data_IF_414979616236
#
_entry.id   IF_414979616236
#
_cell.length_a   1.000
_cell.length_b   1.000
_cell.length_c   1.000
_cell.angle_alpha   90.00
_cell.angle_beta   90.00
_cell.angle_gamma   90.00
#
_symmetry.space_group_name_H-M   'P 1'
#
loop_
_entity.id
_entity.type
_entity.pdbx_description
1 polymer ?
#
# COMPACT_ATOMS: atom_id res chain seq x y z
N UNK A 1 15.26 -3.41 6.31
CA UNK A 1 14.61 -3.54 4.89
C UNK A 1 12.94 -3.39 4.97
N UNK A 2 12.76 -2.36 4.50
CA UNK A 2 11.44 -1.48 4.37
C UNK A 2 10.94 -2.52 2.73
N UNK A 3 10.46 -2.77 2.52
CA UNK A 3 9.54 -3.16 1.28
C UNK A 3 9.40 -1.52 0.49
N UNK A 4 9.66 -1.45 -0.53
CA UNK A 4 9.24 -0.36 -1.26
C UNK A 4 8.02 -0.38 -1.78
N UNK A 5 7.54 1.00 -2.31
CA UNK A 5 6.11 0.97 -2.63
C UNK A 5 6.06 0.12 -3.94
N UNK A 6 6.79 0.42 -4.80
CA UNK A 6 6.63 -0.52 -6.35
C UNK A 6 6.94 -2.13 -5.76
N UNK A 7 7.17 -2.42 -5.13
CA UNK A 7 7.40 -3.66 -4.58
C UNK A 7 5.85 -4.02 -4.02
N UNK A 8 5.48 -4.10 -3.43
CA UNK A 8 4.12 -3.68 -2.90
C UNK A 8 2.77 -4.12 -3.87
N UNK A 9 3.02 -2.68 -5.11
CA UNK A 9 2.33 -2.51 -5.77
C UNK A 9 2.35 -3.69 -7.03
N UNK A 10 3.98 -4.24 -7.30
CA UNK A 10 4.20 -5.45 -7.98
C UNK A 10 3.53 -7.10 -7.47
N UNK A 11 3.63 -7.04 -5.86
CA UNK A 11 3.16 -8.01 -5.17
C UNK A 11 1.75 -7.54 -5.30
N UNK A 12 0.72 -6.89 -5.28
CA UNK A 12 -0.24 -6.89 -5.33
C UNK A 12 -0.96 -7.29 -6.19
N UNK A 13 -0.41 -6.69 -7.31
CA UNK A 13 -0.91 -7.63 -9.33
C UNK A 13 -0.61 -9.10 -8.94
N UNK A 14 0.87 -9.61 -8.63
CA UNK A 14 0.50 -11.06 -8.31
C UNK A 14 -0.35 -11.80 -7.64
N UNK A 15 -0.81 -11.04 -6.43
CA UNK A 15 -1.70 -12.05 -5.27
C UNK A 15 -2.96 -11.51 -6.01
N UNK A 16 -3.06 -10.54 -6.87
CA UNK A 16 -4.70 -10.47 -7.55
C UNK A 16 -4.87 -11.67 -8.93
N UNK A 17 -3.63 -11.86 -9.46
CA UNK A 17 -3.77 -13.03 -10.57
C UNK A 17 -3.95 -14.13 -10.45
N UNK A 18 -3.42 -14.39 -8.70
CA UNK A 18 -3.97 -15.72 -8.48
C UNK A 18 -5.09 -16.13 -7.63
N UNK A 19 -5.46 -15.00 -7.32
CA UNK A 19 -7.04 -14.61 -6.73
C UNK A 19 -8.06 -15.00 -7.77
N UNK A 20 -7.66 -14.02 -9.07
CA UNK A 20 -7.92 -14.23 -10.16
C UNK A 20 -8.32 -16.38 -10.98
N UNK A 21 -7.35 -16.92 -10.89
CA UNK A 21 -6.98 -18.09 -11.01
C UNK A 21 -7.71 -19.36 -10.15
N UNK A 22 -7.34 -19.16 -8.65
CA UNK A 22 -7.11 -20.03 -7.57
C UNK A 22 -8.57 -19.79 -7.01
N UNK A 23 -9.20 -18.60 -6.90
CA UNK A 23 -9.92 -18.01 -5.57
C UNK A 23 -9.60 -17.60 -4.66
N UNK A 24 -10.51 -17.92 -3.70
CA UNK A 24 -10.51 -17.45 -2.20
C UNK A 24 -9.20 -18.00 -1.13
N UNK A 25 -8.76 -18.65 -1.83
CA UNK A 25 -7.25 -19.56 -1.39
C UNK A 25 -6.40 -18.44 -1.23
N UNK A 26 -6.40 -17.95 -2.27
CA UNK A 26 -5.22 -16.78 -2.26
C UNK A 26 -6.04 -14.96 -1.38
N UNK A 27 -7.65 -15.54 -1.83
CA UNK A 27 -8.11 -13.53 -1.13
C UNK A 27 -7.65 -13.20 0.36
N UNK A 28 -6.76 -14.06 1.17
CA UNK A 28 -6.34 -13.39 2.64
C UNK A 28 -4.65 -12.84 2.35
N UNK A 29 -4.15 -13.16 0.77
CA UNK A 29 -2.77 -12.80 0.63
C UNK A 29 -2.73 -11.48 -0.04
N UNK A 30 -4.21 -11.32 -0.77
CA UNK A 30 -4.61 -10.26 -1.44
C UNK A 30 -4.66 -8.98 -0.37
N UNK A 31 -5.60 -9.37 0.57
CA UNK A 31 -6.39 -8.18 1.03
C UNK A 31 -5.08 -7.79 2.44
N UNK A 32 -3.89 -8.46 2.82
CA UNK A 32 -3.17 -8.44 3.29
C UNK A 32 -1.98 -7.12 2.89
N UNK A 33 -1.86 -7.48 1.35
CA UNK A 33 -0.55 -6.34 0.83
C UNK A 33 -1.48 -5.28 0.31
N UNK A 34 -3.00 -5.34 0.06
CA UNK A 34 -3.79 -4.16 -0.49
C UNK A 34 -4.13 -3.43 0.87
N UNK A 35 -3.89 -4.11 2.25
CA UNK A 35 -3.91 -2.82 3.14
C UNK A 35 -2.71 -2.55 3.81
N UNK A 36 -1.70 -2.64 3.91
CA UNK A 36 -0.16 -2.22 3.77
C UNK A 36 -0.02 -0.84 2.64
N UNK A 37 -0.32 -1.62 1.40
CA UNK A 37 0.03 -0.54 0.37
C UNK A 37 -1.15 0.90 0.50
N UNK A 38 -2.77 1.22 1.20
CA UNK A 38 -3.35 2.00 1.57
C UNK A 38 -2.49 2.81 2.49
N UNK A 39 -2.29 1.85 3.84
CA UNK A 39 -1.34 2.54 4.93
C UNK A 39 -0.21 3.67 4.97
N UNK A 40 0.52 2.81 3.58
CA UNK A 40 1.79 3.51 3.16
C UNK A 40 1.51 4.55 2.66
N UNK A 41 -0.10 4.46 1.28
CA UNK A 41 -0.13 5.43 0.76
C UNK A 41 -0.80 6.75 1.90
N UNK A 42 -1.49 6.97 2.83
CA UNK A 42 -2.32 7.58 3.86
C UNK A 42 -1.41 8.19 4.76
N UNK A 43 0.22 6.99 4.86
CA UNK A 43 0.81 8.11 5.75
C UNK A 43 1.89 8.74 4.97
N UNK A 44 1.94 8.85 3.83
CA UNK A 44 2.79 9.91 2.72
C UNK A 44 1.87 11.17 2.73
N UNK A 45 0.86 11.04 2.28
CA UNK A 45 -0.52 11.91 2.35
C UNK A 45 -0.15 12.79 3.72
N UNK A 46 0.03 11.90 5.07
CA UNK A 46 -0.19 12.70 6.56
C UNK A 46 1.21 13.37 6.64
N UNK A 47 2.44 12.93 6.22
CA UNK A 47 3.15 13.69 6.19
C UNK A 47 3.42 14.88 5.66
N UNK A 48 2.80 14.61 3.92
CA UNK A 48 2.84 15.89 3.27
C UNK A 48 1.91 16.91 3.65
N UNK A 49 0.84 17.10 4.48
CA UNK A 49 -0.11 17.64 4.62
C UNK A 49 0.84 18.51 5.90
N UNK A 50 1.34 17.69 7.09
CA UNK A 50 1.93 18.02 8.23
C UNK A 50 3.10 18.83 7.60
N UNK A 51 4.32 18.48 6.84
CA UNK A 51 4.71 19.59 6.22
C UNK A 51 4.31 21.10 5.43
N UNK A 52 3.03 20.83 4.56
CA UNK A 52 2.54 21.93 4.62
C UNK A 52 2.24 23.16 5.17
N UNK A 53 1.90 21.97 6.68
CA UNK A 53 1.00 22.96 7.69
C UNK A 53 2.16 23.86 8.17
N UNK A 54 3.54 22.76 8.52
CA UNK A 54 4.68 23.25 9.39
C UNK A 54 5.27 24.47 8.23
N UNK A 55 5.05 24.48 6.84
CA UNK A 55 5.58 25.58 6.42
C UNK A 55 5.08 26.87 6.56
N UNK A 56 3.69 27.18 6.70
CA UNK A 56 2.99 27.62 6.93
C UNK A 56 2.81 28.91 8.20
N UNK A 57 3.03 28.05 8.74
CA UNK A 57 3.54 28.93 10.87
C UNK A 57 5.21 29.11 10.92
N UNK A 58 6.02 29.17 9.91
CA UNK A 58 7.22 29.60 9.97
C UNK A 58 7.43 31.19 9.02
#
# INVERSE_FOLDING_TARGET
MSVDKEQLEKALTVAAALVSEYGDAYLPAFLRIEAELEKRQAQTCAIDRARVIARRMG
#
